data_IF_442278771665
#
_entry.id   IF_442278771665
#
_cell.length_a   1.000
_cell.length_b   1.000
_cell.length_c   1.000
_cell.angle_alpha   90.00
_cell.angle_beta   90.00
_cell.angle_gamma   90.00
#
_symmetry.space_group_name_H-M   'P 1'
#
loop_
_entity.id
_entity.type
_entity.pdbx_description
1 polymer ?
#
# COMPACT_ATOMS: atom_id res chain seq x y z
N UNK A 1 -8.43 7.52 -14.52
CA UNK A 1 -7.76 7.39 -13.33
C UNK A 1 -6.69 9.04 -13.42
N UNK A 2 -6.68 9.53 -12.51
CA UNK A 2 -5.78 10.73 -12.43
C UNK A 2 -4.04 10.58 -11.86
N UNK A 3 -3.79 10.28 -13.09
CA UNK A 3 -2.50 9.89 -13.35
C UNK A 3 -1.27 10.94 -12.90
N UNK A 4 -1.53 12.11 -12.92
CA UNK A 4 -0.98 13.30 -12.61
C UNK A 4 -1.51 14.01 -11.25
N UNK A 5 -0.13 14.32 -10.44
CA UNK A 5 -0.49 14.66 -9.25
C UNK A 5 0.95 15.91 -9.37
N UNK A 6 0.56 17.02 -9.87
CA UNK A 6 2.02 18.17 -10.02
C UNK A 6 2.70 18.39 -8.77
N UNK A 7 1.25 18.25 -7.60
CA UNK A 7 2.56 18.89 -6.26
C UNK A 7 2.93 17.85 -5.71
N UNK A 8 2.47 16.28 -5.88
CA UNK A 8 3.98 15.27 -5.66
C UNK A 8 4.79 15.54 -6.24
N UNK A 9 5.30 16.01 -7.71
CA UNK A 9 6.37 15.99 -8.26
C UNK A 9 7.28 17.17 -7.78
N UNK A 10 6.83 18.35 -7.43
CA UNK A 10 7.24 19.54 -7.00
C UNK A 10 8.49 18.81 -5.41
N UNK A 11 7.31 18.07 -4.47
CA UNK A 11 7.49 17.48 -3.59
C UNK A 11 9.09 16.23 -3.88
N UNK A 12 8.71 15.69 -4.63
CA UNK A 12 10.44 14.93 -5.01
C UNK A 12 11.31 15.66 -5.77
N UNK A 13 11.19 16.80 -6.44
CA UNK A 13 12.04 17.72 -6.23
C UNK A 13 12.44 18.41 -5.08
N UNK A 14 12.28 18.00 -4.12
CA UNK A 14 12.54 19.38 -3.51
C UNK A 14 13.48 17.99 -2.25
N UNK A 15 12.72 17.28 -2.03
CA UNK A 15 13.28 16.31 -1.14
C UNK A 15 13.81 14.67 -2.17
N UNK A 16 14.94 14.77 -2.52
CA UNK A 16 15.85 13.59 -3.13
C UNK A 16 15.39 11.97 -2.37
N UNK A 17 15.54 12.15 -1.25
CA UNK A 17 15.19 10.96 -0.33
C UNK A 17 14.03 10.57 -0.12
N UNK A 18 12.76 11.48 -0.39
CA UNK A 18 11.17 10.79 -0.13
C UNK A 18 11.06 9.35 -1.36
N UNK A 19 11.47 9.35 -2.42
CA UNK A 19 11.22 8.13 -3.41
C UNK A 19 11.98 6.99 -2.34
N UNK A 20 12.97 6.83 -1.59
CA UNK A 20 13.24 5.85 -1.22
C UNK A 20 12.50 5.50 0.13
N UNK A 21 12.08 6.68 0.46
CA UNK A 21 10.99 6.01 1.54
C UNK A 21 9.87 5.66 1.75
N UNK A 22 8.90 6.29 0.57
CA UNK A 22 8.01 5.61 -0.49
C UNK A 22 8.02 4.21 -1.16
N UNK A 23 9.08 3.10 -0.82
CA UNK A 23 9.08 2.26 -1.62
C UNK A 23 8.82 1.32 0.06
N UNK A 24 8.01 0.11 -0.39
CA UNK A 24 7.38 -0.74 0.10
C UNK A 24 8.83 -2.11 0.95
N UNK A 25 8.22 -2.71 1.62
CA UNK A 25 9.40 -3.56 2.54
C UNK A 25 9.83 -4.75 1.53
N UNK A 26 8.60 -5.69 0.83
CA UNK A 26 8.93 -5.90 -0.67
C UNK A 26 9.42 -6.01 -1.90
N UNK A 27 10.58 -6.71 -1.87
CA UNK A 27 11.33 -6.18 -3.11
C UNK A 27 10.80 -6.47 -4.13
N UNK A 28 9.86 -6.98 -4.93
CA UNK A 28 9.29 -7.74 -6.16
C UNK A 28 7.72 -6.70 -6.08
N UNK A 29 7.37 -6.40 -5.13
CA UNK A 29 6.19 -5.58 -5.35
C UNK A 29 6.23 -4.01 -4.51
N UNK A 30 7.01 -3.17 -4.96
CA UNK A 30 7.30 -1.71 -4.88
C UNK A 30 6.27 -0.82 -4.61
N UNK A 31 5.27 -1.27 -4.91
CA UNK A 31 3.67 -0.46 -5.09
C UNK A 31 2.60 -1.33 -4.68
N UNK A 32 1.45 -1.04 -3.83
CA UNK A 32 0.36 -1.28 -3.86
C UNK A 32 -0.85 -1.05 -4.82
N UNK A 33 -1.62 -1.90 -5.58
CA UNK A 33 -2.63 -1.46 -6.55
C UNK A 33 -3.69 -1.28 -5.77
N UNK A 34 -5.23 -0.85 -6.19
CA UNK A 34 -6.02 -1.24 -5.96
C UNK A 34 -6.97 -2.21 -5.65
N UNK A 35 -6.11 -3.05 -6.82
CA UNK A 35 -6.54 -4.36 -6.81
C UNK A 35 -6.68 -5.33 -5.34
N UNK A 36 -5.34 -4.89 -5.09
CA UNK A 36 -4.89 -5.30 -3.55
C UNK A 36 -5.55 -5.68 -2.00
N UNK A 37 -6.04 -3.99 -2.24
CA UNK A 37 -7.08 -3.67 -1.35
C UNK A 37 -8.56 -4.48 -1.40
N UNK A 38 -8.95 -4.82 -3.12
CA UNK A 38 -9.87 -5.12 -3.21
C UNK A 38 -9.98 -6.81 -3.31
N UNK A 39 -8.73 -7.60 -3.35
CA UNK A 39 -8.84 -8.61 -2.75
C UNK A 39 -8.89 -9.19 -1.70
N UNK A 40 -7.95 -8.09 -0.77
CA UNK A 40 -8.55 -8.53 0.54
C UNK A 40 -9.59 -8.60 1.12
N UNK A 41 -10.30 -7.40 0.73
CA UNK A 41 -11.65 -7.01 0.77
C UNK A 41 -12.87 -8.49 0.50
N UNK A 42 -12.12 -8.50 -0.81
CA UNK A 42 -13.39 -9.98 -1.13
C UNK A 42 -12.82 -11.33 -0.04
N UNK A 43 -11.69 -11.43 0.16
CA UNK A 43 -11.07 -12.54 1.34
C UNK A 43 -11.86 -12.37 2.85
N UNK A 44 -12.09 -11.05 3.01
CA UNK A 44 -12.26 -10.82 4.65
C UNK A 44 -13.48 -10.89 4.47
N UNK A 45 -14.40 -10.68 3.45
CA UNK A 45 -16.40 -11.07 3.11
C UNK A 45 -16.68 -12.46 2.90
N UNK A 46 -15.48 -12.95 2.17
CA UNK A 46 -15.55 -15.08 2.15
C UNK A 46 -16.05 -15.41 3.57
N UNK A 47 -16.33 -17.32 3.15
CA UNK A 47 -16.31 -18.26 4.32
C UNK A 47 -14.61 -18.20 4.64
N UNK A 48 -13.58 -17.74 3.95
CA UNK A 48 -12.52 -18.14 4.36
C UNK A 48 -11.90 -16.86 5.51
N UNK A 49 -12.77 -15.59 5.25
CA UNK A 49 -12.29 -14.79 6.93
C UNK A 49 -13.81 -14.69 7.64
N UNK A 50 -14.32 -15.55 7.45
CA UNK A 50 -15.07 -16.09 8.70
C UNK A 50 -14.89 -15.95 9.88
N UNK A 51 -13.80 -16.28 10.31
CA UNK A 51 -12.77 -16.09 11.99
C UNK A 51 -12.31 -15.10 12.18
N UNK A 52 -12.84 -13.75 10.85
CA UNK A 52 -11.31 -12.58 11.33
C UNK A 52 -11.80 -11.60 11.71
N UNK A 53 -11.93 -11.26 13.07
CA UNK A 53 -12.57 -10.28 13.75
C UNK A 53 -12.23 -9.36 15.03
N UNK A 54 -11.98 -8.22 15.17
CA UNK A 54 -11.88 -7.57 16.19
C UNK A 54 -10.59 -7.13 15.75
N UNK A 55 -9.98 -7.25 14.36
CA UNK A 55 -8.25 -7.52 14.02
C UNK A 55 -8.57 -6.34 13.11
N UNK A 56 -7.32 -6.04 12.48
CA UNK A 56 -6.60 -5.44 11.54
C UNK A 56 -5.88 -6.03 10.22
N UNK A 57 -6.28 -6.29 9.26
CA UNK A 57 -5.48 -6.74 8.10
C UNK A 57 -4.97 -5.59 7.18
N UNK A 58 -3.61 -5.38 7.24
CA UNK A 58 -2.77 -4.58 6.58
C UNK A 58 -2.49 -5.24 5.41
N UNK A 59 -2.55 -4.42 4.25
CA UNK A 59 -1.99 -4.25 2.77
C UNK A 59 -2.02 -3.11 2.28
N UNK A 60 -0.30 -3.04 2.93
CA UNK A 60 1.02 -1.77 2.76
C UNK A 60 2.31 -2.28 1.93
N UNK A 61 2.45 -3.53 2.05
CA UNK A 61 3.41 -4.73 1.30
C UNK A 61 4.76 -4.11 2.27
N UNK A 62 4.14 -4.27 3.53
CA UNK A 62 5.28 -3.78 4.86
C UNK A 62 5.86 -2.41 5.36
N UNK A 63 4.88 -1.57 4.82
CA UNK A 63 5.11 -0.32 5.10
C UNK A 63 5.08 0.13 6.68
N UNK A 64 4.19 -0.30 7.56
CA UNK A 64 3.99 -0.42 8.35
C UNK A 64 5.33 -1.24 9.62
N UNK A 65 6.07 -1.95 9.49
CA UNK A 65 7.46 -2.55 9.94
C UNK A 65 8.81 -2.24 9.38
N UNK A 66 8.58 -1.38 8.43
CA UNK A 66 9.70 -0.22 7.89
C UNK A 66 10.01 0.79 9.33
N UNK A 67 10.49 0.69 10.60
CA UNK A 67 10.87 1.67 11.62
C UNK A 67 12.80 2.01 10.94
#
# INVERSE_FOLDING_TARGET
MITENPALFKVIEQTPHLVNAMQTALPDFPMIEPKDVTNAILFLISEYGRSFTGSVLKVDAGMDIRR
#
